data_IF_384688352496
#
_entry.id   IF_384688352496
#
_cell.length_a   1.000
_cell.length_b   1.000
_cell.length_c   1.000
_cell.angle_alpha   90.00
_cell.angle_beta   90.00
_cell.angle_gamma   90.00
#
_symmetry.space_group_name_H-M   'P 1'
#
loop_
_entity.id
_entity.type
_entity.pdbx_description
1 polymer ?
#
# COMPACT_ATOMS: atom_id res chain seq x y z
N UNK A 1 15.78 12.15 11.33
CA UNK A 1 14.78 11.91 11.42
C UNK A 1 14.03 11.58 10.24
N UNK A 2 13.46 10.98 9.96
CA UNK A 2 12.77 10.15 8.63
C UNK A 2 11.46 10.29 8.36
N UNK A 3 10.57 10.71 7.57
CA UNK A 3 9.77 10.74 7.91
C UNK A 3 8.94 9.67 6.75
N UNK A 4 8.95 9.16 5.87
CA UNK A 4 8.53 7.90 5.26
C UNK A 4 9.87 6.92 5.08
N UNK A 5 9.63 5.93 5.42
CA UNK A 5 10.33 4.59 4.91
C UNK A 5 9.92 3.66 3.97
N UNK A 6 9.90 3.63 2.90
CA UNK A 6 9.51 2.97 2.04
C UNK A 6 10.11 2.00 1.53
N UNK A 7 10.34 0.25 1.25
CA UNK A 7 11.21 -0.58 1.03
C UNK A 7 10.96 -2.07 0.26
N UNK A 8 11.32 -2.65 -0.21
CA UNK A 8 11.13 -4.32 -0.32
C UNK A 8 12.45 -4.51 -0.66
N UNK A 9 12.89 -5.30 0.56
CA UNK A 9 13.79 -6.48 0.86
C UNK A 9 14.14 -7.52 -0.62
N UNK A 10 14.73 -7.99 -0.33
CA UNK A 10 15.21 -9.53 -0.98
C UNK A 10 13.75 -10.23 -0.29
N UNK A 11 13.29 -11.00 -1.56
CA UNK A 11 12.50 -12.09 -0.47
C UNK A 11 13.49 -13.28 -0.52
N UNK A 12 12.79 -13.93 0.88
CA UNK A 12 13.61 -15.35 1.31
C UNK A 12 13.53 -16.36 0.04
N UNK A 13 15.13 -16.97 -0.68
CA UNK A 13 14.77 -17.81 -1.51
C UNK A 13 14.35 -17.90 -2.91
N UNK A 14 13.83 -16.44 -3.22
CA UNK A 14 13.27 -16.56 -4.41
C UNK A 14 13.88 -16.02 -5.48
N UNK A 15 15.05 -14.79 -5.16
CA UNK A 15 15.31 -14.24 -6.55
C UNK A 15 16.83 -14.12 -5.75
N UNK A 16 17.90 -14.50 -7.33
CA UNK A 16 19.14 -14.27 -7.01
C UNK A 16 19.79 -12.82 -7.25
N UNK A 17 20.31 -11.94 -6.15
CA UNK A 17 20.50 -11.17 -5.88
C UNK A 17 21.91 -10.80 -6.41
N UNK A 18 22.27 -11.63 -6.95
CA UNK A 18 24.34 -11.73 -7.44
C UNK A 18 24.62 -12.96 -6.65
N UNK A 19 26.46 -12.54 -6.36
CA UNK A 19 26.99 -13.58 -6.28
C UNK A 19 27.51 -13.88 -4.50
N UNK A 20 27.06 -12.47 -4.36
CA UNK A 20 27.74 -11.86 -2.73
C UNK A 20 26.06 -11.16 -2.06
N UNK A 21 25.08 -11.33 -2.43
CA UNK A 21 23.98 -11.00 -1.82
C UNK A 21 22.94 -12.81 -0.85
N UNK A 22 23.71 -13.17 0.31
CA UNK A 22 23.56 -13.47 1.08
C UNK A 22 21.66 -13.52 1.23
N UNK A 23 21.15 -14.24 0.37
CA UNK A 23 19.56 -14.62 0.66
C UNK A 23 19.55 -15.35 1.73
N UNK A 24 18.51 -15.32 2.57
CA UNK A 24 18.33 -15.63 3.84
C UNK A 24 17.42 -17.22 4.12
N UNK A 25 17.37 -18.26 3.66
CA UNK A 25 16.31 -19.17 3.81
C UNK A 25 15.23 -18.71 4.75
N UNK A 26 13.80 -18.89 4.33
CA UNK A 26 12.35 -18.40 5.08
C UNK A 26 12.81 -18.87 6.45
N UNK A 27 13.09 -20.08 6.80
CA UNK A 27 13.26 -20.15 8.28
C UNK A 27 14.21 -19.43 9.17
N UNK A 28 15.07 -18.51 8.66
CA UNK A 28 16.11 -17.40 8.66
C UNK A 28 15.93 -16.10 9.04
N UNK A 29 14.60 -15.66 7.94
CA UNK A 29 14.49 -14.75 7.44
C UNK A 29 14.07 -13.92 8.40
N UNK A 30 13.03 -14.33 9.22
CA UNK A 30 12.53 -13.14 10.09
C UNK A 30 13.98 -12.72 11.58
N UNK A 31 14.46 -14.00 11.66
CA UNK A 31 15.74 -13.43 12.48
C UNK A 31 16.50 -12.46 11.69
N UNK A 32 16.75 -12.32 10.74
CA UNK A 32 17.76 -11.50 10.38
C UNK A 32 17.37 -10.24 9.28
N UNK A 33 15.84 -9.48 9.38
CA UNK A 33 15.25 -8.96 8.97
C UNK A 33 15.17 -8.07 10.29
N UNK A 34 14.53 -8.73 11.47
CA UNK A 34 13.65 -7.87 12.67
C UNK A 34 14.61 -7.02 13.61
N UNK A 35 15.99 -7.08 13.02
CA UNK A 35 17.10 -5.95 13.61
C UNK A 35 16.70 -4.73 12.84
N UNK A 36 16.36 -4.80 12.00
CA UNK A 36 16.39 -3.41 11.08
C UNK A 36 14.80 -2.74 11.45
N UNK A 37 13.66 -3.40 12.05
CA UNK A 37 13.12 -2.88 12.64
C UNK A 37 12.98 -1.50 13.17
N UNK A 38 13.88 -1.78 14.56
CA UNK A 38 14.41 -1.45 15.76
C UNK A 38 15.42 0.03 14.90
N UNK A 39 15.79 -0.67 14.25
CA UNK A 39 16.68 1.04 13.45
C UNK A 39 15.64 1.51 12.89
N UNK A 40 14.63 1.39 12.07
CA UNK A 40 13.85 2.05 11.71
C UNK A 40 13.17 2.55 12.53
N UNK A 41 12.58 2.60 13.97
CA UNK A 41 11.82 2.82 15.14
C UNK A 41 12.82 3.83 15.22
N UNK A 42 14.03 3.74 15.35
CA UNK A 42 14.98 4.88 16.06
C UNK A 42 15.19 6.07 15.16
N UNK A 43 15.11 5.95 13.99
CA UNK A 43 15.34 6.94 12.92
C UNK A 43 14.16 7.84 12.90
N UNK A 44 12.90 6.86 12.42
CA UNK A 44 11.44 7.42 12.07
C UNK A 44 11.14 8.43 12.97
N UNK A 45 10.39 9.78 12.76
CA UNK A 45 9.84 10.68 13.43
C UNK A 45 8.63 10.32 14.08
N UNK A 46 8.09 10.37 15.02
CA UNK A 46 6.99 10.23 15.88
C UNK A 46 5.72 10.28 14.46
N UNK A 47 5.63 11.37 13.75
CA UNK A 47 4.27 10.99 12.83
C UNK A 47 4.78 10.95 11.46
N UNK A 48 6.11 9.74 11.53
CA UNK A 48 6.78 8.98 10.84
C UNK A 48 5.85 7.34 10.11
N UNK A 49 5.62 7.10 8.81
CA UNK A 49 5.61 5.84 8.55
C UNK A 49 6.42 4.71 8.01
N UNK A 50 6.61 3.50 7.87
CA UNK A 50 7.38 2.48 7.58
C UNK A 50 6.48 1.59 6.72
N UNK A 51 6.62 1.95 4.92
CA UNK A 51 6.08 1.46 4.54
C UNK A 51 6.73 -0.26 3.88
N UNK A 52 6.28 -1.48 3.74
CA UNK A 52 6.98 -2.44 3.68
C UNK A 52 5.93 -3.75 2.60
N UNK A 53 6.95 -3.31 1.24
CA UNK A 53 6.51 -4.36 0.59
C UNK A 53 7.02 -5.68 0.44
N UNK A 54 6.88 -6.88 0.63
CA UNK A 54 7.38 -8.25 0.82
C UNK A 54 6.31 -9.31 0.16
N UNK A 55 6.97 -10.33 -0.27
CA UNK A 55 5.75 -10.93 -0.52
C UNK A 55 6.28 -12.61 -0.20
N UNK A 56 5.31 -13.62 -0.36
CA UNK A 56 5.82 -15.17 0.32
C UNK A 56 6.35 -15.70 -1.37
N UNK A 57 6.73 -17.26 -0.91
CA UNK A 57 7.22 -17.86 -1.71
C UNK A 57 6.30 -19.30 -1.75
N UNK A 58 6.44 -20.18 -2.25
CA UNK A 58 6.52 -21.63 -2.29
C UNK A 58 7.68 -22.62 -2.57
N UNK A 59 7.80 -23.41 -1.34
CA UNK A 59 8.96 -24.10 -1.78
C UNK A 59 8.63 -25.88 -1.34
N UNK A 60 9.16 -26.91 -1.98
CA UNK A 60 8.41 -28.30 -2.07
C UNK A 60 7.15 -28.43 -1.77
N UNK A 61 6.40 -28.09 -2.86
CA UNK A 61 4.83 -27.67 -2.82
C UNK A 61 4.19 -27.12 -1.56
N UNK A 62 5.02 -26.32 -0.72
CA UNK A 62 3.71 -25.63 0.22
C UNK A 62 4.10 -24.22 0.21
N UNK A 63 3.45 -23.17 1.06
CA UNK A 63 3.38 -21.89 0.71
C UNK A 63 4.54 -21.86 2.11
N UNK A 64 5.17 -20.98 2.20
CA UNK A 64 5.80 -20.23 3.68
C UNK A 64 5.28 -19.12 4.21
N UNK A 65 5.16 -19.35 5.48
CA UNK A 65 4.55 -18.84 6.51
C UNK A 65 5.72 -17.68 7.00
N UNK A 66 6.79 -17.63 6.72
CA UNK A 66 7.47 -16.58 7.44
C UNK A 66 6.94 -14.88 7.26
N UNK A 67 6.35 -14.73 6.39
CA UNK A 67 5.60 -13.34 6.35
C UNK A 67 4.65 -13.01 7.70
N UNK A 68 3.41 -14.22 8.00
CA UNK A 68 3.03 -13.98 9.12
C UNK A 68 3.53 -14.03 10.37
N UNK A 69 5.06 -14.63 10.52
CA UNK A 69 5.66 -15.05 11.53
C UNK A 69 6.68 -13.62 12.15
N UNK A 70 7.00 -12.73 10.78
CA UNK A 70 7.45 -11.42 10.79
C UNK A 70 5.95 -10.32 11.32
N UNK A 71 5.58 -10.52 10.43
CA UNK A 71 3.94 -8.91 11.27
C UNK A 71 3.80 -9.54 12.70
N UNK A 72 3.57 -11.48 13.35
CA UNK A 72 3.56 -10.91 14.66
C UNK A 72 4.35 -11.14 15.14
N UNK A 73 6.05 -11.45 15.10
CA UNK A 73 6.92 -11.26 15.94
C UNK A 73 7.44 -9.51 15.67
N UNK A 74 7.14 -8.85 14.92
CA UNK A 74 7.60 -7.23 14.57
C UNK A 74 6.86 -6.38 15.87
N UNK A 75 5.37 -7.00 15.74
CA UNK A 75 4.35 -6.34 16.82
C UNK A 75 4.82 -6.32 18.24
N UNK A 76 5.42 -7.74 18.79
CA UNK A 76 6.16 -7.72 19.96
C UNK A 76 6.73 -8.10 20.17
N UNK A 77 7.73 -7.66 19.46
CA UNK A 77 9.57 -7.75 20.01
C UNK A 77 10.38 -6.00 19.27
N UNK A 78 9.43 -5.43 18.94
CA UNK A 78 9.62 -4.23 18.22
C UNK A 78 8.14 -3.15 18.88
N UNK A 79 9.24 -1.67 19.13
CA UNK A 79 8.33 -0.71 19.25
C UNK A 79 7.13 -0.22 18.03
N UNK A 80 7.21 -0.81 17.19
CA UNK A 80 6.74 -0.31 15.48
C UNK A 80 5.56 -0.67 15.65
N UNK A 81 4.80 0.27 15.27
CA UNK A 81 2.79 -0.54 15.55
C UNK A 81 2.90 -0.64 14.00
N UNK A 82 2.11 -2.19 14.13
CA UNK A 82 1.40 -2.27 12.85
C UNK A 82 0.34 -1.80 12.89
N UNK A 83 0.02 -0.83 11.71
CA UNK A 83 -1.15 -0.04 11.53
C UNK A 83 -2.26 -0.80 10.54
N UNK A 84 -1.63 -0.85 9.38
CA UNK A 84 -2.57 -1.48 8.28
C UNK A 84 -1.97 -2.47 7.56
N UNK A 85 -3.00 -3.18 6.72
CA UNK A 85 -2.35 -4.30 5.53
C UNK A 85 -2.73 -3.66 4.14
N UNK A 86 -2.09 -3.63 2.94
CA UNK A 86 -2.68 -3.23 1.61
C UNK A 86 -2.20 -4.43 0.90
N UNK A 87 -2.79 -4.48 -0.25
CA UNK A 87 -3.09 -5.88 -1.28
C UNK A 87 -2.13 -5.10 -2.54
N UNK A 88 -0.79 -5.12 -3.53
CA UNK A 88 -0.72 -4.91 -4.20
C UNK A 88 -0.77 -6.20 -5.37
N UNK A 89 -2.02 -5.49 -6.18
CA UNK A 89 -2.74 -6.98 -7.39
C UNK A 89 -2.21 -6.10 -8.78
N UNK A 90 -1.06 -7.35 -9.27
CA UNK A 90 -0.32 -6.41 -10.27
C UNK A 90 -0.98 -6.84 -11.67
N UNK A 91 -1.41 -5.72 -11.93
CA UNK A 91 -2.29 -6.23 -13.86
C UNK A 91 -1.56 -7.04 -14.72
N UNK A 92 -0.54 -7.35 -15.09
CA UNK A 92 -0.06 -8.06 -15.92
C UNK A 92 1.31 -8.88 -15.05
N UNK A 93 0.65 -9.47 -13.79
CA UNK A 93 1.30 -10.63 -13.61
C UNK A 93 1.69 -11.80 -14.63
N UNK A 94 2.97 -12.29 -14.58
CA UNK A 94 3.65 -13.45 -15.16
C UNK A 94 2.91 -14.76 -15.28
N UNK A 95 2.28 -15.68 -15.97
CA UNK A 95 1.51 -16.75 -15.98
C UNK A 95 3.10 -17.90 -15.22
N UNK A 96 2.51 -18.41 -14.34
CA UNK A 96 3.33 -19.78 -13.35
C UNK A 96 3.23 -21.00 -14.20
N UNK A 97 3.62 -21.57 -14.24
CA UNK A 97 2.93 -22.91 -14.67
C UNK A 97 2.71 -24.35 -13.86
N UNK A 98 2.73 -23.73 -12.65
CA UNK A 98 2.01 -24.73 -11.34
C UNK A 98 0.52 -25.02 -11.68
N UNK A 99 0.28 -26.83 -11.71
CA UNK A 99 -0.79 -27.16 -12.51
C UNK A 99 -1.89 -26.95 -10.85
N UNK A 100 -1.64 -26.82 -9.87
CA UNK A 100 -2.42 -27.12 -8.72
C UNK A 100 -2.50 -25.65 -7.99
N UNK A 101 -2.00 -24.48 -8.54
CA UNK A 101 -2.31 -22.68 -8.00
C UNK A 101 -2.82 -21.96 -9.02
N UNK A 102 -3.53 -21.27 -8.02
CA UNK A 102 -3.54 -19.75 -8.75
C UNK A 102 -2.59 -19.00 -9.01
N UNK A 103 -2.64 -18.08 -10.28
CA UNK A 103 -1.12 -17.47 -10.44
C UNK A 103 -0.95 -16.51 -8.93
N UNK A 104 0.39 -16.43 -8.62
CA UNK A 104 0.32 -15.62 -7.45
C UNK A 104 0.68 -13.80 -8.02
N UNK A 105 -0.68 -13.37 -8.56
CA UNK A 105 -0.83 -11.79 -9.07
C UNK A 105 -0.45 -10.66 -7.49
N UNK A 106 -0.80 -10.92 -6.14
CA UNK A 106 -0.80 -10.04 -5.39
C UNK A 106 1.17 -10.18 -4.12
N UNK A 107 1.09 -9.32 -4.25
CA UNK A 107 1.89 -8.67 -3.06
C UNK A 107 1.23 -8.12 -1.72
N UNK A 108 2.36 -8.43 -0.49
CA UNK A 108 1.87 -6.97 0.80
C UNK A 108 2.60 -6.12 0.61
N UNK A 109 1.65 -5.40 1.66
CA UNK A 109 1.94 -3.90 1.58
C UNK A 109 1.51 -4.01 2.96
N UNK A 110 2.70 -3.78 3.97
CA UNK A 110 2.61 -3.40 5.25
C UNK A 110 3.17 -2.29 5.75
N UNK A 111 1.88 -1.82 6.38
CA UNK A 111 2.29 -0.20 7.31
C UNK A 111 2.48 -0.37 8.65
N UNK A 112 3.48 0.07 8.80
CA UNK A 112 3.77 0.51 10.14
C UNK A 112 4.27 2.10 10.66
N UNK A 113 3.81 2.26 11.76
CA UNK A 113 3.66 3.86 12.17
C UNK A 113 4.48 3.58 13.70
N UNK A 114 5.27 4.73 14.03
CA UNK A 114 5.57 5.18 15.38
C UNK A 114 4.49 5.28 16.12
N UNK A 115 3.77 6.36 15.93
CA UNK A 115 2.40 6.65 16.58
C UNK A 115 1.11 7.39 16.01
N UNK A 116 0.29 6.31 15.94
CA UNK A 116 -0.89 6.22 14.76
C UNK A 116 -1.73 8.00 15.02
N UNK A 117 -1.42 8.55 15.91
CA UNK A 117 -2.13 9.80 16.55
C UNK A 117 -1.07 11.10 15.84
N UNK A 118 -0.05 10.93 15.32
CA UNK A 118 0.91 11.74 14.86
C UNK A 118 0.96 11.84 13.47
N UNK A 119 0.65 10.39 12.88
CA UNK A 119 0.95 9.62 11.85
C UNK A 119 0.20 10.74 10.77
N UNK A 120 0.91 11.22 9.88
CA UNK A 120 0.87 12.26 8.62
C UNK A 120 -0.02 11.27 7.87
N UNK A 121 -1.59 11.51 7.36
CA UNK A 121 -2.30 10.58 6.75
C UNK A 121 -3.46 11.41 6.01
N UNK A 122 -3.20 11.79 4.29
CA UNK A 122 -3.51 12.68 3.85
C UNK A 122 -4.17 11.99 2.62
N UNK A 123 -6.09 11.24 3.09
CA UNK A 123 -6.56 11.01 2.56
C UNK A 123 -7.36 11.70 1.65
N UNK A 124 -7.28 12.85 1.07
CA UNK A 124 -7.62 13.57 0.70
C UNK A 124 -7.10 13.89 -0.59
N UNK A 125 -6.01 13.88 -0.81
CA UNK A 125 -5.03 13.61 -1.78
C UNK A 125 -4.86 12.61 -2.68
N UNK A 126 -5.83 11.30 -2.00
CA UNK A 126 -5.66 10.15 -3.13
C UNK A 126 -7.51 9.65 -3.24
N UNK A 127 -7.49 10.19 -2.40
CA UNK A 127 -9.46 9.91 -3.19
C UNK A 127 -9.50 10.06 -4.70
N UNK A 128 -10.81 9.19 -4.93
CA UNK A 128 -11.05 8.51 -6.63
C UNK A 128 -12.39 8.98 -6.61
N UNK A 129 -12.53 8.61 -7.77
CA UNK A 129 -14.52 9.00 -8.53
C UNK A 129 -15.13 7.68 -7.87
N UNK A 130 -16.07 7.67 -7.95
CA UNK A 130 -16.72 6.68 -6.99
C UNK A 130 -16.99 5.56 -8.25
N UNK A 131 -17.32 4.73 -8.20
CA UNK A 131 -17.43 3.22 -8.86
C UNK A 131 -18.76 3.29 -9.54
N UNK A 132 -18.74 3.12 -10.89
CA UNK A 132 -20.07 3.02 -11.28
C UNK A 132 -21.52 2.34 -10.51
N UNK A 133 -21.03 1.09 -10.23
CA UNK A 133 -21.53 0.01 -9.19
C UNK A 133 -22.33 1.19 -7.77
N UNK A 134 -21.70 1.76 -7.62
CA UNK A 134 -21.37 2.29 -5.96
C UNK A 134 -22.58 3.98 -6.83
N UNK A 135 -22.13 4.36 -8.42
CA UNK A 135 -23.42 5.72 -8.84
C UNK A 135 -24.58 5.17 -8.97
N UNK A 136 -24.57 3.62 -9.27
CA UNK A 136 -25.62 2.92 -9.54
C UNK A 136 -26.74 2.78 -8.23
N UNK A 137 -26.42 2.40 -7.14
CA UNK A 137 -27.13 2.36 -6.13
C UNK A 137 -27.73 3.32 -5.87
N UNK A 138 -27.59 4.51 -6.40
CA UNK A 138 -27.80 6.10 -5.95
C UNK A 138 -28.69 6.21 -7.61
N UNK A 139 -28.77 5.48 -8.50
CA UNK A 139 -29.88 6.18 -9.49
C UNK A 139 -31.10 5.06 -9.57
N UNK A 140 -31.31 4.49 -8.51
CA UNK A 140 -32.57 4.20 -8.08
C UNK A 140 -33.29 4.50 -7.15
N UNK A 141 -34.02 5.66 -7.32
CA UNK A 141 -34.68 6.50 -6.56
C UNK A 141 -35.62 6.08 -6.71
N UNK A 142 -36.35 5.61 -4.55
CA UNK A 142 -37.33 5.98 -4.70
C UNK A 142 -37.53 6.73 -3.51
N UNK A 143 -37.96 7.86 -3.31
CA UNK A 143 -38.10 8.86 -2.40
C UNK A 143 -39.34 8.49 -1.80
N UNK A 144 -38.96 8.17 0.19
CA UNK A 144 -40.08 7.81 0.75
C UNK A 144 -40.64 9.38 1.38
N UNK A 145 -41.77 9.66 1.87
CA UNK A 145 -42.16 10.45 2.60
C UNK A 145 -41.80 9.82 4.27
N UNK A 146 -42.16 10.54 4.99
CA UNK A 146 -41.88 10.93 6.44
C UNK A 146 -42.94 9.77 7.11
N UNK A 147 -43.79 9.35 6.32
CA UNK A 147 -44.21 7.57 6.95
C UNK A 147 -43.82 6.97 6.18
N UNK A 148 -43.03 6.24 5.45
CA UNK A 148 -41.97 5.15 4.52
C UNK A 148 -42.85 4.95 3.61
N UNK A 149 -43.87 5.76 3.09
CA UNK A 149 -44.41 5.74 1.53
C UNK A 149 -43.46 6.08 0.96
N UNK A 150 -43.92 5.60 -0.68
CA UNK A 150 -43.22 5.86 -1.84
C UNK A 150 -43.77 6.81 -2.75
N UNK A 151 -42.81 8.45 -2.44
CA UNK A 151 -43.63 9.45 -3.42
C UNK A 151 -42.63 9.09 -5.21
N UNK A 152 -44.22 9.23 -5.89
CA UNK A 152 -43.90 8.87 -7.36
C UNK A 152 -44.25 10.37 -7.81
N UNK A 153 -43.08 10.56 -8.72
CA UNK A 153 -42.72 12.05 -9.42
C UNK A 153 -42.37 13.18 -8.38
N UNK A 154 -41.67 12.58 -7.38
CA UNK A 154 -40.58 13.63 -6.95
C UNK A 154 -39.65 14.10 -7.43
N UNK A 155 -40.10 15.66 -8.55
CA UNK A 155 -38.15 16.07 -9.28
C UNK A 155 -37.15 16.30 -8.22
N UNK A 156 -36.01 15.61 -7.93
CA UNK A 156 -35.00 16.12 -7.03
C UNK A 156 -34.04 17.20 -7.76
N UNK A 157 -34.46 18.75 -7.70
CA UNK A 157 -33.47 19.16 -8.03
C UNK A 157 -32.12 19.12 -7.68
N UNK A 158 -31.81 18.40 -7.17
CA UNK A 158 -30.18 18.23 -6.04
C UNK A 158 -29.85 16.56 -6.21
N UNK A 159 -28.46 16.77 -6.80
CA UNK A 159 -27.83 15.30 -6.55
C UNK A 159 -27.89 14.54 -5.73
N UNK A 160 -28.88 13.54 -5.46
CA UNK A 160 -28.75 12.77 -4.68
C UNK A 160 -28.45 11.89 -3.46
N UNK A 161 -29.59 11.65 -2.86
CA UNK A 161 -29.60 11.14 -1.02
C UNK A 161 -29.66 9.67 -1.11
N UNK A 162 -29.03 9.24 -0.56
CA UNK A 162 -29.22 7.48 0.11
C UNK A 162 -30.57 7.90 1.46
N UNK A 163 -31.20 6.96 1.32
CA UNK A 163 -31.92 7.13 2.36
C UNK A 163 -31.40 5.19 3.35
N UNK A 164 -30.54 5.38 4.65
CA UNK A 164 -30.02 4.32 4.95
C UNK A 164 -31.27 4.18 5.67
N UNK A 165 -31.98 3.72 6.05
CA UNK A 165 -32.69 2.94 7.06
C UNK A 165 -31.92 2.17 8.08
N UNK A 166 -31.87 2.53 9.28
CA UNK A 166 -31.17 2.10 10.14
C UNK A 166 -32.45 1.41 10.82
N UNK A 167 -32.71 0.44 10.94
CA UNK A 167 -33.79 -0.14 12.21
C UNK A 167 -33.14 -0.47 13.27
N UNK A 168 -33.06 0.54 14.71
CA UNK A 168 -32.80 0.38 15.85
C UNK A 168 -33.69 -0.41 16.70
N UNK A 169 -33.44 -1.71 17.38
CA UNK A 169 -34.59 -2.28 18.31
C UNK A 169 -33.92 -1.31 19.46
N UNK A 170 -35.48 -0.76 20.06
CA UNK A 170 -35.61 0.07 21.22
C UNK A 170 -36.46 -0.94 22.51
N UNK A 171 -36.95 -0.70 23.69
CA UNK A 171 -37.29 -1.45 24.15
C UNK A 171 -38.92 -1.00 23.93
N UNK A 172 -39.40 -0.50 23.15
CA UNK A 172 -40.70 -0.16 22.78
C UNK A 172 -41.22 -0.47 21.60
N UNK A 173 -39.94 -1.40 20.56
CA UNK A 173 -40.34 -1.55 18.90
C UNK A 173 -39.15 -1.42 18.32
N UNK A 174 -38.91 -1.10 17.05
CA UNK A 174 -38.18 -0.45 16.56
C UNK A 174 -38.51 1.23 15.83
N UNK A 175 -37.55 1.57 15.81
CA UNK A 175 -37.70 2.73 15.43
C UNK A 175 -36.40 3.02 13.90
N UNK A 176 -37.06 3.39 12.92
CA UNK A 176 -36.27 3.62 12.12
C UNK A 176 -35.82 5.20 11.91
N UNK A 177 -33.94 5.12 11.89
CA UNK A 177 -33.40 6.34 11.80
C UNK A 177 -33.11 6.66 9.96
N UNK A 178 -33.72 7.52 9.35
CA UNK A 178 -33.59 7.81 8.37
C UNK A 178 -32.50 8.81 8.12
N UNK A 179 -31.20 7.90 7.85
CA UNK A 179 -29.78 8.60 7.50
C UNK A 179 -29.63 9.22 6.38
N UNK A 180 -29.64 10.81 5.85
CA UNK A 180 -29.97 11.06 4.38
C UNK A 180 -28.34 11.29 4.02
N UNK A 181 -27.78 10.35 3.19
CA UNK A 181 -26.36 10.37 2.84
C UNK A 181 -26.12 10.98 1.61
N UNK A 182 -25.67 12.16 1.35
CA UNK A 182 -25.18 12.80 -0.13
C UNK A 182 -24.02 11.74 -0.88
N UNK A 183 -24.13 11.33 -2.21
CA UNK A 183 -22.98 11.09 -2.72
C UNK A 183 -22.16 11.80 -2.56
N UNK A 184 -20.65 11.25 -1.82
CA UNK A 184 -19.50 12.21 -2.02
C UNK A 184 -19.14 12.65 -4.04
N UNK A 185 -18.36 13.39 -4.28
CA UNK A 185 -17.73 13.25 -5.41
C UNK A 185 -16.74 13.01 -5.93
N UNK A 186 -15.79 12.33 -4.50
CA UNK A 186 -15.13 11.45 -4.45
C UNK A 186 -15.02 10.31 -3.15
N UNK A 187 -14.63 9.36 -3.66
CA UNK A 187 -14.76 8.22 -2.39
C UNK A 187 -13.49 8.36 -1.95
N UNK A 188 -13.43 7.53 -0.60
CA UNK A 188 -11.60 6.34 -0.70
C UNK A 188 -11.46 5.23 -1.46
N UNK A 189 -10.18 5.17 -1.99
CA UNK A 189 -9.75 4.15 -2.88
C UNK A 189 -9.99 2.88 -1.60
N UNK A 190 -9.91 1.55 -2.42
CA UNK A 190 -9.72 0.17 -1.75
C UNK A 190 -8.67 0.03 -0.99
N UNK A 191 -8.33 -0.84 -0.19
CA UNK A 191 -6.96 -1.23 0.44
C UNK A 191 -6.41 -2.53 -0.54
N UNK A 192 -6.98 -2.11 -1.95
CA UNK A 192 -6.10 -3.16 -2.96
C UNK A 192 -5.74 -2.54 -3.88
N UNK A 193 -4.37 -1.79 -4.35
CA UNK A 193 -4.20 -1.62 -5.95
C UNK A 193 -3.58 -2.30 -6.47
N UNK A 194 -3.94 -1.44 -7.67
CA UNK A 194 -3.55 -2.32 -8.99
C UNK A 194 -3.16 -1.35 -9.88
N UNK A 195 -1.32 -1.46 -9.79
CA UNK A 195 -0.64 -1.00 -10.30
C UNK A 195 0.19 -2.48 -11.53
N UNK A 196 0.72 -1.67 -12.39
CA UNK A 196 1.89 -2.48 -13.30
C UNK A 196 2.71 -3.15 -12.72
N UNK A 197 3.35 -4.42 -13.00
CA UNK A 197 4.78 -4.77 -12.55
C UNK A 197 5.62 -4.02 -13.05
N UNK A 198 7.14 -2.76 -12.48
CA UNK A 198 7.71 -2.26 -14.01
C UNK A 198 7.83 -3.45 -15.06
N UNK A 199 8.00 -2.76 -16.04
CA UNK A 199 8.13 -3.94 -17.45
C UNK A 199 9.90 -3.71 -17.67
N UNK A 200 10.10 -4.31 -17.90
CA UNK A 200 11.75 -4.13 -17.76
C UNK A 200 11.78 -3.02 -18.51
N UNK A 201 12.84 -2.12 -17.52
CA UNK A 201 13.52 -0.92 -17.63
C UNK A 201 13.56 -0.76 -19.19
N UNK A 202 13.16 0.16 -20.36
CA UNK A 202 13.24 0.37 -21.10
C UNK A 202 14.85 0.64 -22.01
N UNK A 203 15.21 1.11 -20.68
CA UNK A 203 16.77 1.20 -20.81
C UNK A 203 17.36 -0.39 -20.46
N UNK A 204 17.80 -0.84 -21.07
CA UNK A 204 18.37 -1.91 -21.41
C UNK A 204 19.44 -2.29 -20.77
N UNK A 205 20.48 -1.11 -19.84
CA UNK A 205 21.80 -1.51 -19.64
C UNK A 205 22.14 -1.52 -18.35
N UNK A 206 20.98 -2.02 -17.15
CA UNK A 206 20.96 -3.00 -16.27
C UNK A 206 19.54 -3.57 -16.17
N UNK A 207 19.87 -5.01 -16.01
CA UNK A 207 18.72 -5.65 -15.56
C UNK A 207 18.87 -6.22 -13.73
N UNK A 208 17.27 -5.18 -13.28
CA UNK A 208 17.47 -5.61 -12.57
C UNK A 208 16.44 -6.23 -12.40
N UNK A 209 16.62 -7.57 -11.06
CA UNK A 209 15.90 -8.67 -11.50
C UNK A 209 14.31 -8.69 -10.65
N UNK A 210 14.07 -7.45 -9.97
CA UNK A 210 12.56 -7.05 -9.51
C UNK A 210 12.52 -5.71 -9.26
N UNK A 211 12.67 -4.56 -10.35
CA UNK A 211 12.33 -3.21 -10.18
C UNK A 211 10.98 -2.95 -9.41
N UNK A 212 10.46 -1.99 -8.41
CA UNK A 212 9.53 -1.52 -8.38
C UNK A 212 8.81 -0.63 -9.38
N UNK A 213 7.37 -1.04 -9.41
CA UNK A 213 6.40 0.44 -10.11
C UNK A 213 6.76 1.83 -9.57
N UNK A 214 6.37 2.61 -10.45
CA UNK A 214 6.82 4.16 -9.80
C UNK A 214 5.73 4.54 -9.48
N UNK A 215 4.72 4.11 -9.63
CA UNK A 215 3.40 4.34 -9.39
C UNK A 215 3.49 4.10 -8.00
N UNK A 216 3.49 3.11 -7.51
CA UNK A 216 3.50 2.61 -5.83
C UNK A 216 4.24 3.31 -4.76
N UNK A 217 5.14 3.81 -5.09
CA UNK A 217 6.11 4.57 -4.07
C UNK A 217 5.37 5.87 -3.98
N UNK A 218 5.14 6.79 -5.24
CA UNK A 218 4.25 7.67 -5.73
C UNK A 218 3.20 8.31 -4.72
N UNK A 219 2.27 6.62 -4.94
CA UNK A 219 0.86 6.61 -3.88
C UNK A 219 1.56 7.08 -2.85
N UNK A 220 2.25 6.31 -1.91
CA UNK A 220 2.62 6.05 -0.31
C UNK A 220 3.41 7.66 0.30
N UNK A 221 3.85 7.82 -1.19
CA UNK A 221 4.97 9.39 -0.85
C UNK A 221 3.51 10.81 -0.89
N UNK A 222 2.96 10.25 -1.77
CA UNK A 222 1.99 11.67 -1.89
C UNK A 222 0.37 11.50 -0.27
N UNK A 223 0.61 10.53 0.27
CA UNK A 223 -0.41 10.14 1.37
C UNK A 223 0.09 10.16 2.56
N UNK A 224 1.47 10.00 2.57
CA UNK A 224 2.37 10.16 4.00
C UNK A 224 3.03 10.99 4.29
N UNK A 225 2.88 11.93 3.14
CA UNK A 225 4.48 13.17 3.61
C UNK A 225 4.19 14.47 3.26
N UNK A 226 4.93 15.56 3.08
CA UNK A 226 4.81 16.67 2.52
C UNK A 226 5.86 16.97 2.05
N UNK A 227 5.97 18.08 1.21
CA UNK A 227 6.67 18.74 0.31
C UNK A 227 8.28 18.92 1.35
N UNK A 228 9.87 18.76 0.92
CA UNK A 228 10.89 19.12 1.57
C UNK A 228 10.55 17.89 2.74
N UNK A 229 9.91 16.64 2.83
CA UNK A 229 10.05 15.26 4.04
C UNK A 229 11.08 14.47 3.78
N UNK A 230 11.64 14.00 4.07
CA UNK A 230 12.64 12.85 4.30
C UNK A 230 12.12 11.44 3.70
N UNK A 231 12.03 10.62 2.61
CA UNK A 231 11.90 9.28 2.19
C UNK A 231 13.01 9.27 2.27
N UNK A 232 12.74 7.56 2.49
CA UNK A 232 14.30 6.84 3.10
C UNK A 232 13.69 5.38 2.14
N UNK A 233 14.71 4.18 1.52
CA UNK A 233 14.71 3.20 1.16
C UNK A 233 16.06 2.59 1.46
N UNK A 234 15.92 1.81 2.59
CA UNK A 234 17.04 0.75 2.99
C UNK A 234 17.70 -0.48 2.28
N UNK A 235 16.37 -0.64 0.75
CA UNK A 235 17.23 -1.57 -0.08
C UNK A 235 16.60 -1.17 -1.36
N UNK A 236 17.67 0.12 -1.81
CA UNK A 236 17.05 0.95 -2.67
C UNK A 236 17.01 0.41 -4.40
N UNK A 237 18.05 -0.38 -4.35
CA UNK A 237 17.76 -1.20 -5.83
C UNK A 237 18.35 -0.27 -6.71
N UNK A 238 17.51 0.25 -8.06
CA UNK A 238 17.94 1.26 -9.11
C UNK A 238 16.95 2.51 -8.44
N UNK A 239 16.86 2.62 -7.31
CA UNK A 239 16.79 3.76 -6.75
C UNK A 239 15.12 4.70 -7.20
N UNK A 240 14.02 3.62 -7.48
CA UNK A 240 12.55 3.97 -8.23
C UNK A 240 12.34 4.70 -7.35
N UNK A 241 12.81 4.39 -5.51
CA UNK A 241 11.55 5.28 -4.62
C UNK A 241 12.31 6.41 -4.41
N UNK A 242 13.50 6.82 -5.18
CA UNK A 242 14.38 7.81 -4.91
C UNK A 242 13.50 8.93 -6.44
N UNK A 243 13.25 8.44 -7.09
CA UNK A 243 12.91 9.25 -8.59
C UNK A 243 11.34 9.20 -8.19
N UNK A 244 10.46 8.54 -7.38
CA UNK A 244 8.90 8.96 -6.78
C UNK A 244 9.19 10.33 -5.91
N UNK A 245 10.14 9.98 -5.12
CA UNK A 245 10.44 10.94 -3.92
C UNK A 245 10.47 12.45 -4.38
N UNK A 246 11.66 12.53 -5.73
CA UNK A 246 12.32 13.61 -6.24
C UNK A 246 11.12 14.33 -7.54
N UNK A 247 10.39 13.09 -7.76
CA UNK A 247 9.39 13.82 -8.80
C UNK A 247 7.80 14.51 -8.05
N UNK A 248 8.03 14.87 -6.44
CA UNK A 248 6.98 15.07 -5.72
C UNK A 248 7.52 16.01 -4.86
N UNK A 249 8.82 16.20 -5.28
CA UNK A 249 9.50 17.48 -4.44
C UNK A 249 9.96 17.28 -2.61
N UNK A 250 10.31 15.75 -2.33
CA UNK A 250 10.97 15.24 -1.46
C UNK A 250 12.30 14.50 -1.24
N UNK A 251 12.68 15.19 -0.76
CA UNK A 251 14.04 14.73 -0.07
C UNK A 251 14.30 12.89 -0.05
N UNK A 252 15.30 12.29 -0.71
CA UNK A 252 15.74 10.95 -0.52
C UNK A 252 16.74 10.62 -0.07
N UNK A 253 17.14 9.43 0.67
CA UNK A 253 18.12 8.48 1.26
C UNK A 253 17.90 7.26 0.55
N UNK A 254 18.97 6.84 -0.08
CA UNK A 254 18.52 5.45 -0.49
C UNK A 254 19.63 4.77 -0.05
N UNK A 255 19.68 3.35 0.29
CA UNK A 255 21.07 2.61 1.16
C UNK A 255 20.34 1.45 -0.55
N UNK A 256 21.59 1.04 -0.65
CA UNK A 256 22.56 -0.22 -1.64
C UNK A 256 23.53 -0.84 -1.37
N UNK A 257 23.21 -2.27 -1.34
CA UNK A 257 24.78 -2.65 -1.00
C UNK A 257 25.77 -3.16 -2.35
N UNK A 258 24.51 -3.34 -3.67
CA UNK A 258 25.43 -3.39 -4.87
C UNK A 258 25.78 -1.85 -5.69
N UNK A 259 26.61 -1.86 -5.48
CA UNK A 259 27.62 -0.48 -6.33
C UNK A 259 27.16 -0.09 -7.40
N UNK A 260 27.00 -1.08 -8.10
CA UNK A 260 26.52 -1.04 -9.90
C UNK A 260 25.01 -0.19 -9.87
N UNK A 261 24.34 -1.00 -8.82
CA UNK A 261 23.07 -0.65 -8.50
C UNK A 261 22.52 0.62 -8.20
N UNK A 262 23.38 0.96 -7.11
CA UNK A 262 23.55 2.67 -6.06
C UNK A 262 24.07 3.50 -7.53
N UNK A 263 25.13 3.66 -7.84
CA UNK A 263 25.81 4.39 -9.28
C UNK A 263 25.01 4.38 -10.11
N UNK A 264 24.10 3.65 -10.55
CA UNK A 264 22.78 3.65 -11.87
C UNK A 264 21.60 4.50 -11.09
N UNK A 265 21.23 4.03 -9.90
CA UNK A 265 20.69 4.65 -9.50
C UNK A 265 20.08 6.17 -8.89
N UNK A 266 21.80 6.53 -8.48
CA UNK A 266 22.05 7.72 -8.40
C UNK A 266 21.83 8.72 -9.75
N UNK A 267 22.67 8.09 -10.98
CA UNK A 267 22.55 9.27 -12.03
C UNK A 267 20.96 8.92 -13.08
N UNK A 268 19.99 8.14 -12.71
CA UNK A 268 18.76 8.61 -12.54
C UNK A 268 18.05 9.49 -12.00
N UNK A 269 18.39 9.37 -10.66
CA UNK A 269 17.89 10.51 -9.91
C UNK A 269 18.03 12.08 -10.09
N UNK A 270 20.01 12.16 -10.99
CA UNK A 270 20.59 13.03 -11.05
C UNK A 270 19.76 13.56 -12.67
N UNK A 271 19.45 13.46 -13.69
CA UNK A 271 18.76 13.25 -14.56
C UNK A 271 17.50 13.97 -14.64
N UNK A 272 16.48 13.99 -13.78
CA UNK A 272 15.29 13.95 -13.54
C UNK A 272 15.29 15.70 -12.55
#
# INVERSE_FOLDING_TARGET
>A
SIDLIITSPPYSDIISYGKNIDVKKSSEYVDWILPLFNEIYRVLKPSGSFILNINDNCSNGYRNTFIYELIYRSSKETKLKFYDTYIWHKRNGIPNGANKRFRNNTEFIFHFCKDAKQMKFYMDRVLIEPKDSYKNRFNNEVVYDGQGQIVEGARIKKKIKYLTASVNKTKDGYTENTNIRILPDKTRPDNVFRFATAGASRDNTIKHPAPFNKELPQYFINLLTDEGDIVMDTFGGIMTSGLAAKSLNRNFIGIELNEKYAEFGEKRINKH
#
